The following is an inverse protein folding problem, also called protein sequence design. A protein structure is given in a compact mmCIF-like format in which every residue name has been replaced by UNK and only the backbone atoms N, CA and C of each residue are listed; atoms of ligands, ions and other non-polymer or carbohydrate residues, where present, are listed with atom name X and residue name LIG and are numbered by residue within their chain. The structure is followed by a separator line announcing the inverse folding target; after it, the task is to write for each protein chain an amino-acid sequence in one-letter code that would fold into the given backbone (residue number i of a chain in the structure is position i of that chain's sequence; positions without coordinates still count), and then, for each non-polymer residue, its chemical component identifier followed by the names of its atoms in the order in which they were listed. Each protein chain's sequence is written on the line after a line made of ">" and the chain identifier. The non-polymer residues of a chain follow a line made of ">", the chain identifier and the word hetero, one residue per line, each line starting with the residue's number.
data_IF_657438192716
#
_entry.id   IF_657438192716
#
_cell.length_a   1.000
_cell.length_b   1.000
_cell.length_c   1.000
_cell.angle_alpha   90.00
_cell.angle_beta   90.00
_cell.angle_gamma   90.00
#
_symmetry.space_group_name_H-M   'P 1'
#
loop_
_entity.id
_entity.type
_entity.pdbx_description
1 polymer ?
#
# COMPACT_ATOMS: atom_id res chain seq x y z
N UNK A 1 32.69 30.29 22.73
CA UNK A 1 32.21 30.09 22.02
C UNK A 1 31.70 29.41 20.43
N UNK A 2 32.51 29.03 19.35
CA UNK A 2 32.87 28.14 18.12
C UNK A 2 32.10 26.19 19.25
N UNK A 3 32.51 25.93 19.92
CA UNK A 3 31.73 24.96 20.37
C UNK A 3 30.58 25.08 21.15
N UNK A 4 29.78 25.63 21.14
CA UNK A 4 28.42 26.09 21.65
C UNK A 4 27.54 26.06 20.60
N UNK A 5 28.93 26.71 19.02
CA UNK A 5 27.76 26.74 17.84
C UNK A 5 27.49 25.19 17.28
N UNK A 6 28.64 24.49 17.73
CA UNK A 6 28.48 22.82 17.14
C UNK A 6 27.30 22.31 18.09
N UNK A 7 27.63 22.54 19.18
CA UNK A 7 26.34 22.20 19.96
C UNK A 7 24.89 22.37 19.75
N UNK A 8 24.79 23.82 19.42
CA UNK A 8 23.26 23.79 18.39
C UNK A 8 23.21 23.48 17.37
N UNK A 9 23.85 23.62 16.28
CA UNK A 9 23.92 22.99 15.12
C UNK A 9 23.53 21.64 14.85
N UNK A 10 23.75 20.60 16.33
CA UNK A 10 23.68 19.09 16.32
C UNK A 10 22.21 19.12 17.15
N UNK A 11 21.41 20.06 17.46
CA UNK A 11 20.15 20.09 17.85
C UNK A 11 18.99 20.27 16.64
N UNK A 12 19.39 21.09 15.88
CA UNK A 12 18.50 20.97 14.54
C UNK A 12 18.52 20.09 13.82
N UNK A 13 19.59 19.33 13.78
CA UNK A 13 19.33 18.50 12.77
C UNK A 13 18.71 16.98 12.48
N UNK A 14 17.75 17.03 14.05
CA UNK A 14 16.46 16.29 14.26
C UNK A 14 15.53 16.53 13.55
N UNK A 15 15.10 17.27 12.44
CA UNK A 15 13.57 17.52 11.97
C UNK A 15 13.84 17.31 10.68
N UNK A 16 14.12 16.03 10.10
CA UNK A 16 14.01 15.35 8.91
C UNK A 16 13.54 14.31 9.21
N UNK A 17 12.40 13.95 8.07
CA UNK A 17 11.56 12.79 8.39
C UNK A 17 10.14 12.79 9.01
N UNK A 18 9.28 13.81 8.83
CA UNK A 18 7.91 13.29 9.31
C UNK A 18 7.42 13.74 7.68
N UNK A 19 7.06 11.88 7.14
CA UNK A 19 6.10 11.44 6.09
C UNK A 19 5.18 11.60 7.05
N UNK A 20 4.35 12.53 7.28
CA UNK A 20 2.79 12.41 8.20
C UNK A 20 2.02 11.14 7.94
N UNK A 21 1.70 10.41 8.58
CA UNK A 21 -0.04 9.46 8.50
C UNK A 21 -1.05 10.59 8.35
N UNK A 22 -2.24 10.00 7.18
CA UNK A 22 -2.98 10.85 6.93
C UNK A 22 -4.24 9.38 7.17
N UNK A 23 -5.13 9.85 8.48
CA UNK A 23 -6.62 9.71 8.86
C UNK A 23 -7.82 9.66 7.67
N UNK A 24 -7.97 8.40 7.80
CA UNK A 24 -9.47 8.49 6.91
C UNK A 24 -10.55 8.28 7.50
N UNK A 25 -11.48 9.27 7.48
CA UNK A 25 -12.50 8.91 8.28
C UNK A 25 -13.47 7.76 8.17
N UNK A 26 -14.12 6.49 8.40
CA UNK A 26 -14.79 5.68 8.38
C UNK A 26 -15.89 6.00 7.61
N UNK A 27 -16.69 4.89 6.43
CA UNK A 27 -17.47 5.37 5.51
C UNK A 27 -18.14 3.68 5.01
N UNK A 28 -19.63 4.09 4.49
CA UNK A 28 -19.88 2.67 4.01
C UNK A 28 -19.48 3.09 2.23
N UNK A 29 -19.17 1.56 1.62
CA UNK A 29 -18.83 1.10 0.77
C UNK A 29 -20.46 0.94 -0.27
N UNK A 30 -20.55 1.27 -1.78
CA UNK A 30 -21.45 1.00 -2.60
C UNK A 30 -22.47 0.10 -2.36
N UNK A 31 -21.84 -1.24 -1.93
CA UNK A 31 -22.26 -2.38 -1.58
C UNK A 31 -22.58 -2.81 -0.32
N UNK A 32 -22.75 -1.66 0.55
CA UNK A 32 -23.17 -1.72 2.23
C UNK A 32 -22.21 -2.17 3.07
N UNK A 33 -20.64 -2.70 2.83
CA UNK A 33 -19.67 -2.65 3.50
C UNK A 33 -19.23 -1.60 4.40
N UNK A 34 -19.74 -1.62 5.59
CA UNK A 34 -18.67 -0.82 6.35
C UNK A 34 -16.94 -0.73 7.09
N UNK A 35 -16.81 0.33 6.35
CA UNK A 35 -15.19 0.79 6.82
C UNK A 35 -14.74 1.45 7.76
N UNK A 36 -14.02 0.88 9.22
CA UNK A 36 -14.01 2.00 10.30
C UNK A 36 -12.75 2.56 9.88
N UNK A 37 -12.11 3.69 10.15
CA UNK A 37 -11.73 4.75 10.46
C UNK A 37 -10.36 4.19 10.41
N UNK A 38 -9.09 4.91 10.04
CA UNK A 38 -7.86 4.01 9.71
C UNK A 38 -6.93 5.12 9.44
N UNK A 39 -5.67 4.80 9.40
CA UNK A 39 -4.20 5.83 9.05
C UNK A 39 -3.75 5.25 7.98
N UNK A 40 -3.27 5.81 6.78
CA UNK A 40 -2.43 5.67 5.86
C UNK A 40 -1.59 6.63 5.67
N UNK A 41 -0.45 6.07 4.97
CA UNK A 41 0.51 6.94 4.67
C UNK A 41 0.41 7.80 3.23
N UNK A 42 0.62 9.33 3.96
CA UNK A 42 0.51 10.59 2.62
C UNK A 42 0.65 10.14 1.43
N UNK A 43 -0.72 10.78 0.62
CA UNK A 43 -0.65 10.30 -1.17
C UNK A 43 0.24 11.31 -1.71
N UNK A 44 1.39 10.39 -2.37
CA UNK A 44 2.36 11.10 -2.94
C UNK A 44 2.35 9.90 -4.45
N UNK A 45 3.18 10.52 -5.64
CA UNK A 45 3.15 9.33 -6.71
C UNK A 45 4.04 8.53 -7.12
N UNK A 46 4.03 7.84 -5.64
CA UNK A 46 5.10 6.17 -5.63
C UNK A 46 3.96 5.23 -4.35
N UNK A 47 4.44 3.82 -4.52
CA UNK A 47 3.63 2.61 -3.80
C UNK A 47 4.82 2.56 -3.35
N UNK A 48 5.99 3.11 -3.11
CA UNK A 48 7.44 2.21 -1.88
C UNK A 48 6.82 2.31 -0.93
N UNK A 49 6.10 3.53 -0.42
CA UNK A 49 6.43 3.84 1.05
C UNK A 49 4.79 2.85 1.88
N UNK A 50 3.72 3.22 1.05
CA UNK A 50 2.77 2.90 1.30
C UNK A 50 2.59 1.44 2.53
N UNK A 51 2.12 1.45 3.59
CA UNK A 51 2.19 0.25 4.33
C UNK A 51 1.63 -0.83 3.86
N UNK A 52 0.40 -0.82 2.49
CA UNK A 52 0.03 -2.14 1.88
C UNK A 52 1.31 -2.94 1.18
N UNK A 53 2.25 -2.16 0.48
CA UNK A 53 3.16 -2.50 -0.44
C UNK A 53 4.04 -3.77 0.34
N UNK A 54 5.06 -4.78 0.31
CA UNK A 54 5.80 -5.53 0.52
C UNK A 54 7.30 -4.44 0.41
N UNK A 55 7.87 -4.71 1.64
CA UNK A 55 7.76 -5.31 2.84
C UNK A 55 7.12 -4.55 4.20
N UNK A 56 6.71 -3.33 4.00
CA UNK A 56 6.36 -2.77 4.82
C UNK A 56 5.45 -3.08 5.54
N UNK A 57 5.74 -3.01 7.37
CA UNK A 57 5.10 -2.77 8.02
C UNK A 57 4.21 -1.77 8.52
N UNK A 58 2.69 -1.63 8.27
CA UNK A 58 1.62 -1.16 8.96
C UNK A 58 1.98 -0.33 10.47
N UNK A 59 2.64 0.46 11.05
CA UNK A 59 2.76 0.62 12.76
C UNK A 59 1.37 0.79 13.13
N UNK A 60 0.28 0.87 13.15
CA UNK A 60 -0.96 0.67 13.60
C UNK A 60 -1.59 -0.44 13.75
N UNK A 61 -0.99 -1.55 12.91
CA UNK A 61 -1.58 -2.90 12.89
C UNK A 61 -0.76 -4.12 13.27
N UNK A 62 0.54 -3.87 12.99
CA UNK A 62 2.16 -4.79 13.08
C UNK A 62 1.54 -5.37 11.96
N UNK A 63 0.92 -5.18 11.03
CA UNK A 63 0.70 -6.21 9.77
C UNK A 63 1.51 -5.62 8.35
N UNK A 64 2.21 -7.02 7.83
CA UNK A 64 3.42 -6.88 6.87
C UNK A 64 2.30 -6.24 5.28
N UNK A 65 2.43 -5.46 4.48
CA UNK A 65 2.10 -5.27 3.24
C UNK A 65 2.57 -6.24 2.54
N UNK A 66 1.43 -6.68 1.11
CA UNK A 66 1.32 -7.58 0.44
C UNK A 66 1.50 -7.26 -0.75
N UNK A 67 1.42 -6.06 -1.00
CA UNK A 67 1.44 -5.39 -2.70
C UNK A 67 2.53 -5.54 -2.98
N UNK A 68 2.96 -5.94 -4.14
CA UNK A 68 4.28 -5.68 -4.96
C UNK A 68 4.18 -4.88 -5.66
N UNK A 69 5.10 -4.09 -5.51
CA UNK A 69 4.97 -2.49 -6.66
C UNK A 69 4.53 -2.64 -8.18
N UNK A 70 5.41 -3.54 -8.47
CA UNK A 70 5.15 -4.24 -9.69
C UNK A 70 4.47 -5.35 -10.35
N UNK A 71 3.86 -5.10 -10.89
CA UNK A 71 2.89 -6.00 -11.78
C UNK A 71 3.55 -6.47 -12.91
N UNK A 72 4.42 -7.52 -12.58
CA UNK A 72 5.31 -7.69 -14.11
C UNK A 72 4.49 -8.87 -15.06
N UNK A 73 2.95 -8.55 -14.80
CA UNK A 73 1.93 -9.07 -15.59
C UNK A 73 1.23 -7.93 -16.31
N UNK A 74 2.16 -6.80 -16.54
CA UNK A 74 1.43 -5.93 -17.84
C UNK A 74 1.80 -6.30 -19.22
N UNK A 75 1.74 -8.00 -19.25
CA UNK A 75 2.07 -8.69 -20.76
C UNK A 75 0.70 -7.90 -21.47
N UNK A 76 1.21 -7.07 -22.93
CA UNK A 76 0.20 -6.61 -23.94
C UNK A 76 -0.78 -7.92 -24.00
N UNK A 77 -2.34 -7.78 -23.84
CA UNK A 77 -3.21 -8.44 -24.39
C UNK A 77 -3.36 -8.49 -26.14
N UNK A 78 -2.00 -10.03 -26.32
CA UNK A 78 -2.34 -10.57 -26.99
C UNK A 78 -3.55 -11.38 -27.00
N UNK A 79 -4.57 -11.36 -28.52
CA UNK A 79 -5.47 -11.51 -28.14
C UNK A 79 -5.31 -13.30 -28.50
N UNK A 80 -4.82 -14.22 -27.92
CA UNK A 80 -4.98 -15.94 -28.23
C UNK A 80 -7.05 -16.32 -28.30
N UNK A 81 -6.60 -16.16 -29.33
CA UNK A 81 -8.51 -17.26 -29.47
C UNK A 81 -8.05 -18.48 -28.61
N UNK A 82 -9.23 -18.52 -27.02
CA UNK A 82 -9.15 -19.81 -26.43
C UNK A 82 -9.88 -20.78 -27.72
N UNK A 83 -9.98 -21.35 -27.87
CA UNK A 83 -11.30 -22.64 -28.34
C UNK A 83 -12.35 -22.86 -27.31
N UNK A 84 -13.70 -23.19 -27.93
CA UNK A 84 -14.43 -22.94 -26.74
C UNK A 84 -14.57 -24.64 -26.44
N UNK A 85 -13.51 -25.18 -24.72
CA UNK A 85 -14.02 -26.70 -25.19
C UNK A 85 -15.47 -27.03 -24.00
N UNK A 86 -16.02 -27.81 -25.54
CA UNK A 86 -17.66 -28.29 -24.32
C UNK A 86 -17.23 -29.28 -23.79
N UNK A 87 -18.14 -29.28 -22.79
CA UNK A 87 -17.80 -30.05 -21.26
C UNK A 87 -19.26 -31.29 -21.20
N UNK A 88 -18.40 -32.07 -22.11
CA UNK A 88 -19.00 -33.85 -21.34
C UNK A 88 -18.28 -33.86 -20.59
N UNK A 89 -18.75 -35.20 -19.40
CA UNK A 89 -20.05 -35.38 -18.95
C UNK A 89 -19.84 -35.91 -17.64
N UNK A 90 -20.84 -36.56 -16.62
CA UNK A 90 -22.27 -37.13 -17.17
C UNK A 90 -22.94 -36.85 -16.00
N UNK A 91 -24.09 -38.11 -15.20
CA UNK A 91 -24.85 -37.61 -14.31
C UNK A 91 -24.42 -38.29 -13.30
N UNK A 92 -25.29 -38.18 -11.99
CA UNK A 92 -25.14 -38.86 -10.79
C UNK A 92 -26.11 -37.96 -10.23
N UNK A 93 -27.22 -38.83 -9.23
CA UNK A 93 -28.55 -38.71 -8.76
C UNK A 93 -29.21 -37.96 -8.02
#
# INVERSE_FOLDING_TARGET
>A
MKKLLLFLSLLFYSNFLIAGDVWVNDYFRKNGTYVRGHYRTSPNKTAWDNYTTYPNINPYTGTQGTKYKYNYYSVPKFNYYTPKSYSTDYWDW
#
